data_IF_866816744212
#
_entry.id   IF_866816744212
#
_cell.length_a   1.000
_cell.length_b   1.000
_cell.length_c   1.000
_cell.angle_alpha   90.00
_cell.angle_beta   90.00
_cell.angle_gamma   90.00
#
_symmetry.space_group_name_H-M   'P 1'
#
loop_
_entity.id
_entity.type
_entity.pdbx_description
1 polymer ?
#
# COMPACT_ATOMS: atom_id res chain seq x y z
N UNK A 1 -6.59 1.24 25.76
CA UNK A 1 -7.38 -0.01 24.63
C UNK A 1 -5.75 -0.19 24.24
N UNK A 2 -5.89 -1.86 24.78
CA UNK A 2 -4.70 -2.68 24.83
C UNK A 2 -4.85 -3.41 23.05
N UNK A 3 -4.09 -3.12 21.85
CA UNK A 3 -4.69 -3.71 20.52
C UNK A 3 -4.65 -5.29 20.48
N UNK A 4 -5.46 -6.11 20.39
CA UNK A 4 -5.17 -7.51 20.71
C UNK A 4 -4.07 -7.93 19.22
N UNK A 5 -3.36 -9.39 19.58
CA UNK A 5 -2.46 -9.73 18.67
C UNK A 5 -3.07 -10.14 16.91
N UNK A 6 -4.74 -10.12 17.02
CA UNK A 6 -5.46 -10.71 15.52
C UNK A 6 -5.79 -9.16 15.11
N UNK A 7 -6.25 -8.27 15.92
CA UNK A 7 -6.10 -7.03 15.37
C UNK A 7 -4.56 -6.64 14.43
N UNK A 8 -3.77 -6.39 15.12
CA UNK A 8 -2.31 -6.05 14.78
C UNK A 8 -1.89 -6.68 13.83
N UNK A 9 -2.09 -8.09 13.74
CA UNK A 9 -1.89 -8.89 12.25
C UNK A 9 -2.76 -8.40 11.25
N UNK A 10 -4.34 -8.14 11.63
CA UNK A 10 -4.80 -8.07 10.26
C UNK A 10 -4.51 -6.32 10.08
N UNK A 11 -4.39 -5.25 10.29
CA UNK A 11 -3.85 -4.26 10.18
C UNK A 11 -2.31 -4.62 10.03
N UNK A 12 -1.01 -5.27 10.12
CA UNK A 12 0.10 -5.58 9.09
C UNK A 12 -0.37 -6.27 7.71
N UNK A 13 -1.05 -7.05 8.09
CA UNK A 13 -1.30 -7.66 6.36
C UNK A 13 -2.40 -6.72 5.67
N UNK A 14 -3.13 -5.97 6.13
CA UNK A 14 -3.70 -4.70 5.15
C UNK A 14 -2.44 -3.74 5.08
N UNK A 15 -1.50 -3.08 5.29
CA UNK A 15 -0.35 -2.52 5.11
C UNK A 15 0.31 -3.20 4.05
N UNK A 16 0.58 -4.44 3.93
CA UNK A 16 1.56 -5.40 3.73
C UNK A 16 0.74 -5.32 1.54
N UNK A 17 -0.17 -5.49 1.90
CA UNK A 17 -1.67 -5.97 0.60
C UNK A 17 -1.68 -4.46 -0.22
N UNK A 18 -1.42 -3.28 0.44
CA UNK A 18 -1.44 -1.81 -0.24
C UNK A 18 0.15 -1.34 -0.66
N UNK A 19 1.42 -2.06 0.18
CA UNK A 19 2.47 -1.93 -0.31
C UNK A 19 3.18 -2.56 -1.25
N UNK A 20 2.68 -3.97 -1.48
CA UNK A 20 2.59 -4.98 -2.54
C UNK A 20 1.62 -4.54 -4.05
N UNK A 21 0.27 -3.50 -3.81
CA UNK A 21 -0.56 -2.91 -5.11
C UNK A 21 0.29 -2.72 -6.04
N UNK A 22 0.27 -2.79 -7.52
CA UNK A 22 0.74 -2.25 -8.87
C UNK A 22 0.30 -0.20 -8.31
N UNK A 23 -1.04 -0.14 -8.00
CA UNK A 23 -0.93 1.42 -7.61
C UNK A 23 0.04 2.07 -6.79
N UNK A 24 0.56 1.20 -5.86
CA UNK A 24 1.56 1.45 -4.51
C UNK A 24 3.24 2.33 -5.65
N UNK A 25 3.27 0.82 -6.37
CA UNK A 25 4.72 0.73 -7.06
C UNK A 25 4.60 2.10 -8.17
N UNK A 26 3.30 2.03 -8.87
CA UNK A 26 3.06 2.99 -9.79
C UNK A 26 3.29 4.42 -8.99
N UNK A 27 2.43 4.95 -8.20
CA UNK A 27 3.07 6.18 -7.52
C UNK A 27 4.51 6.41 -6.89
N UNK A 28 5.17 5.59 -6.74
CA UNK A 28 6.35 5.44 -6.34
C UNK A 28 7.25 5.63 -7.55
N UNK A 29 7.12 5.19 -8.53
CA UNK A 29 7.59 5.18 -10.20
C UNK A 29 7.47 6.58 -10.76
N UNK A 30 6.22 7.01 -10.37
CA UNK A 30 6.20 8.36 -11.48
C UNK A 30 6.26 9.30 -10.52
N UNK A 31 6.33 9.13 -9.42
CA UNK A 31 7.22 10.24 -8.53
C UNK A 31 8.74 10.49 -8.76
N UNK A 32 9.28 9.40 -8.70
CA UNK A 32 10.66 8.72 -9.68
C UNK A 32 11.15 9.50 -10.95
N UNK A 33 10.41 9.18 -11.71
CA UNK A 33 10.62 9.82 -12.91
C UNK A 33 9.64 10.89 -13.29
N UNK A 34 8.99 11.84 -12.50
CA UNK A 34 8.54 13.14 -12.15
C UNK A 34 7.37 13.03 -13.48
N UNK A 35 6.34 12.06 -13.53
CA UNK A 35 5.25 12.41 -14.36
C UNK A 35 4.22 11.75 -13.66
N UNK A 36 3.12 11.76 -14.07
CA UNK A 36 2.21 11.61 -13.59
C UNK A 36 1.35 10.04 -13.34
N UNK A 37 0.91 9.86 -12.21
CA UNK A 37 0.61 8.23 -12.12
C UNK A 37 -0.78 7.59 -12.64
N UNK A 38 -0.57 6.39 -13.30
CA UNK A 38 -1.64 5.96 -13.80
C UNK A 38 -2.09 4.86 -12.90
N UNK A 39 -3.18 4.99 -11.66
CA UNK A 39 -3.82 4.57 -11.12
C UNK A 39 -4.65 3.68 -11.76
N UNK A 40 -4.95 2.35 -11.50
CA UNK A 40 -5.55 1.16 -12.02
C UNK A 40 -6.58 0.48 -11.33
N UNK A 41 -6.60 0.40 -9.79
CA UNK A 41 -7.36 0.36 -8.69
C UNK A 41 -7.82 -1.32 -8.67
N UNK A 42 -6.29 -2.08 -8.77
CA UNK A 42 -6.80 -3.56 -8.41
C UNK A 42 -6.77 -3.82 -6.52
#
# INVERSE_FOLDING_TARGET
HTMNSDEFERIQGMRRAVYDSEDYQEGMNAFLEKRKPNFVGH
#
